data_IF_187734619174
#
_entry.id   IF_187734619174
#
_cell.length_a   1.000
_cell.length_b   1.000
_cell.length_c   1.000
_cell.angle_alpha   90.00
_cell.angle_beta   90.00
_cell.angle_gamma   90.00
#
_symmetry.space_group_name_H-M   'P 1'
#
loop_
_entity.id
_entity.type
_entity.pdbx_description
1 polymer ?
#
# COMPACT_ATOMS: atom_id res chain seq x y z
N UNK A 1 8.09 -14.79 -13.42
CA UNK A 1 8.54 -13.44 -12.74
C UNK A 1 8.04 -13.04 -11.43
N UNK A 2 9.02 -13.11 -10.55
CA UNK A 2 9.05 -12.47 -9.18
C UNK A 2 7.98 -11.26 -8.78
N UNK A 3 7.75 -11.02 -7.55
CA UNK A 3 7.46 -9.74 -7.22
C UNK A 3 8.62 -8.85 -6.58
N UNK A 4 9.05 -7.84 -6.79
CA UNK A 4 10.43 -7.12 -6.70
C UNK A 4 9.78 -6.05 -5.46
N UNK A 5 10.34 -5.92 -4.55
CA UNK A 5 10.16 -4.87 -3.14
C UNK A 5 10.87 -3.67 -3.46
N UNK A 6 10.83 -2.77 -4.19
CA UNK A 6 12.05 -1.67 -5.01
C UNK A 6 12.04 -0.67 -4.12
N UNK A 7 13.18 0.42 -3.61
CA UNK A 7 13.51 0.58 -3.08
C UNK A 7 14.66 1.92 -3.97
N UNK A 8 14.03 3.44 -2.89
CA UNK A 8 14.48 4.51 -3.18
C UNK A 8 16.05 4.43 -2.32
N UNK A 9 16.87 5.67 -3.24
CA UNK A 9 17.99 5.78 -3.10
C UNK A 9 17.85 6.43 -1.28
N UNK A 10 18.63 6.31 -0.65
CA UNK A 10 18.43 6.83 1.02
C UNK A 10 18.49 8.19 1.01
N UNK A 11 18.55 9.20 -0.03
CA UNK A 11 18.84 10.74 -0.19
C UNK A 11 17.51 10.88 -0.90
N UNK A 12 16.70 10.01 -1.74
CA UNK A 12 15.85 10.54 -2.31
C UNK A 12 14.73 10.88 -0.93
N UNK A 13 14.13 11.87 -0.02
CA UNK A 13 13.73 11.84 1.00
C UNK A 13 12.25 11.45 1.51
N UNK A 14 11.47 11.49 0.19
CA UNK A 14 9.87 11.15 -0.12
C UNK A 14 9.72 10.00 -0.03
N UNK A 15 10.74 9.00 -0.29
CA UNK A 15 10.72 8.01 -0.34
C UNK A 15 11.28 6.76 0.36
N UNK A 16 11.88 7.79 1.55
CA UNK A 16 12.83 7.17 2.62
C UNK A 16 12.02 5.98 3.66
N UNK A 17 12.05 4.97 3.61
CA UNK A 17 11.18 3.91 4.19
C UNK A 17 9.98 3.47 3.74
N UNK A 18 9.89 3.94 2.43
CA UNK A 18 8.83 3.47 1.41
C UNK A 18 9.27 2.36 0.60
N UNK A 19 8.06 1.41 0.05
CA UNK A 19 8.44 0.63 -0.60
C UNK A 19 7.65 0.52 -1.61
N UNK A 20 7.52 0.48 -3.27
CA UNK A 20 7.15 0.17 -4.50
C UNK A 20 7.12 -1.16 -4.96
N UNK A 21 6.07 -1.84 -5.30
CA UNK A 21 6.35 -3.33 -5.89
C UNK A 21 6.64 -3.31 -7.26
N UNK A 22 6.96 -4.17 -7.57
CA UNK A 22 7.35 -4.54 -9.13
C UNK A 22 7.61 -5.39 -10.16
N UNK A 23 6.75 -6.32 -10.80
CA UNK A 23 6.69 -7.00 -11.43
C UNK A 23 7.13 -7.48 -12.95
N UNK A 24 8.34 -7.47 -13.32
CA UNK A 24 8.62 -7.94 -14.70
C UNK A 24 8.74 -6.12 -14.82
N UNK A 25 8.71 -5.67 -16.08
CA UNK A 25 8.91 -4.53 -16.03
C UNK A 25 7.71 -3.62 -15.96
N UNK A 26 7.25 -3.81 -14.90
CA UNK A 26 5.42 -3.00 -14.26
C UNK A 26 5.76 -2.52 -12.88
N UNK A 27 5.91 -1.46 -12.64
CA UNK A 27 5.38 -0.73 -11.30
C UNK A 27 4.07 -0.92 -10.71
N UNK A 28 3.63 -1.26 -10.02
CA UNK A 28 2.62 -1.67 -9.27
C UNK A 28 2.00 -0.37 -8.43
N UNK A 29 0.73 0.02 -7.91
CA UNK A 29 0.27 1.09 -6.72
C UNK A 29 -1.29 0.54 -6.33
N UNK A 30 -1.71 0.44 -5.31
CA UNK A 30 -2.85 1.24 -4.90
C UNK A 30 -3.57 1.72 -5.30
N UNK A 31 -5.25 1.71 -5.26
CA UNK A 31 -5.87 2.38 -5.62
C UNK A 31 -7.13 2.45 -4.51
N UNK A 32 -7.85 3.19 -4.64
CA UNK A 32 -8.94 3.24 -3.19
C UNK A 32 -9.42 2.33 -3.25
N UNK A 33 -10.04 2.53 -4.95
CA UNK A 33 -11.60 1.33 -4.89
C UNK A 33 -11.02 0.02 -4.27
N UNK A 34 -10.04 -0.30 -4.43
CA UNK A 34 -9.40 -1.48 -4.12
C UNK A 34 -8.95 -1.89 -2.68
N UNK A 35 -9.05 -0.55 -1.97
CA UNK A 35 -7.93 -0.87 -0.93
C UNK A 35 -8.77 0.39 0.18
N UNK A 36 -10.10 0.97 0.22
CA UNK A 36 -10.31 1.79 0.72
C UNK A 36 -10.13 3.66 1.02
N UNK A 37 -10.78 4.27 1.09
CA UNK A 37 -9.97 5.78 1.22
C UNK A 37 -8.36 5.87 2.40
N UNK A 38 -7.64 6.65 2.49
CA UNK A 38 -7.22 7.40 3.09
C UNK A 38 -5.63 6.21 3.09
N UNK A 39 -5.23 5.91 1.79
CA UNK A 39 -4.24 4.85 1.00
C UNK A 39 -2.95 5.25 2.43
N UNK A 40 -2.76 6.58 2.73
CA UNK A 40 -1.29 6.99 3.35
C UNK A 40 -1.18 6.22 4.32
N UNK A 41 -2.41 5.55 5.23
CA UNK A 41 -2.60 4.53 6.75
C UNK A 41 -2.33 3.36 6.33
N UNK A 42 -2.45 2.96 5.03
CA UNK A 42 -1.56 1.45 4.13
C UNK A 42 -0.26 1.48 4.92
N UNK A 43 0.08 0.23 5.13
CA UNK A 43 1.53 -0.36 5.34
C UNK A 43 1.98 -1.71 5.01
N UNK A 44 2.59 -2.09 4.33
CA UNK A 44 2.84 -3.44 4.33
C UNK A 44 4.77 -3.95 4.65
N UNK A 45 4.08 -4.80 5.66
CA UNK A 45 5.44 -5.49 6.72
C UNK A 45 6.21 -6.12 5.45
N UNK A 46 7.37 -5.96 5.96
CA UNK A 46 8.75 -6.83 5.30
C UNK A 46 8.51 -8.27 4.87
N UNK A 47 7.69 -9.19 6.06
CA UNK A 47 7.54 -10.35 5.87
C UNK A 47 6.50 -10.46 5.03
N UNK A 48 5.45 -9.61 5.03
CA UNK A 48 4.08 -10.35 3.78
C UNK A 48 4.69 -11.03 2.39
N UNK A 49 3.69 -11.89 2.29
CA UNK A 49 3.81 -12.86 1.34
C UNK A 49 3.10 -12.20 0.21
N UNK A 50 3.44 -12.56 -1.19
CA UNK A 50 2.74 -11.76 -2.16
C UNK A 50 1.78 -13.20 -3.05
N UNK A 51 0.80 -13.20 -3.50
CA UNK A 51 0.01 -13.75 -4.46
C UNK A 51 -0.20 -12.94 -5.58
N UNK A 52 0.36 -13.38 -6.68
CA UNK A 52 -0.36 -13.30 -8.21
C UNK A 52 -1.37 -13.83 -8.88
N UNK A 53 -2.21 -13.05 -9.35
CA UNK A 53 -3.47 -14.00 -10.07
C UNK A 53 -3.58 -13.03 -11.18
N UNK A 54 -4.62 -13.20 -12.41
CA UNK A 54 -5.19 -12.10 -13.22
C UNK A 54 -6.67 -11.40 -12.38
N UNK A 55 -6.77 -10.51 -13.12
CA UNK A 55 -7.95 -9.81 -12.25
C UNK A 55 -9.02 -9.26 -14.07
N UNK A 56 -10.20 -10.28 -14.13
CA UNK A 56 -11.17 -9.87 -14.93
C UNK A 56 -11.21 -8.40 -14.96
N UNK A 57 -11.29 -7.84 -13.39
CA UNK A 57 -12.07 -5.97 -13.82
C UNK A 57 -10.90 -5.56 -14.10
N UNK A 58 -9.80 -6.25 -14.81
CA UNK A 58 -8.62 -4.85 -15.12
C UNK A 58 -8.51 -5.59 -16.40
N UNK A 59 -8.90 -4.68 -17.78
CA UNK A 59 -8.66 -5.28 -19.03
C UNK A 59 -7.45 -5.93 -19.04
N UNK A 60 -7.91 -7.13 -20.11
CA UNK A 60 -7.07 -7.83 -20.92
C UNK A 60 -6.04 -8.83 -19.81
N UNK A 61 -6.67 -9.30 -18.64
CA UNK A 61 -6.33 -10.26 -17.84
C UNK A 61 -4.85 -9.74 -17.19
N UNK A 62 -4.48 -8.82 -17.10
CA UNK A 62 -3.71 -8.35 -15.91
C UNK A 62 -3.32 -9.00 -14.95
N UNK A 63 -2.37 -9.12 -14.58
CA UNK A 63 -1.81 -9.76 -13.14
C UNK A 63 -1.62 -8.36 -12.21
N UNK A 64 -2.84 -8.93 -10.84
CA UNK A 64 -2.57 -8.02 -9.32
C UNK A 64 -1.46 -9.04 -8.74
N UNK A 65 -1.89 -8.21 -7.43
CA UNK A 65 -0.76 -8.68 -6.32
C UNK A 65 -1.71 -8.53 -5.34
N UNK A 66 -1.53 -9.49 -4.46
CA UNK A 66 -2.50 -9.41 -3.12
C UNK A 66 -1.34 -9.69 -2.45
N UNK A 67 -1.46 -8.87 -0.94
CA UNK A 67 -0.53 -9.28 -0.11
C UNK A 67 -1.17 -9.23 1.58
N UNK A 68 -1.14 -9.63 2.43
CA UNK A 68 -1.75 -8.82 3.98
C UNK A 68 -1.00 -7.99 4.23
N UNK A 69 -1.33 -6.61 4.56
CA UNK A 69 -0.77 -5.31 4.92
C UNK A 69 -0.98 -5.24 6.10
N UNK A 70 -1.11 -3.60 6.53
CA UNK A 70 -1.85 -3.37 7.40
C UNK A 70 -2.65 -1.91 7.97
N UNK A 71 -3.64 -1.35 8.20
CA UNK A 71 -3.88 -0.08 8.55
C UNK A 71 -4.05 0.52 9.87
N UNK A 72 -3.18 1.58 9.66
CA UNK A 72 -2.41 2.20 10.82
C UNK A 72 -4.52 3.93 11.28
N UNK A 73 -4.58 3.16 12.34
CA UNK A 73 -5.59 4.45 12.50
C UNK A 73 -5.74 4.91 14.03
N UNK A 74 -6.24 6.54 13.74
CA UNK A 74 -5.67 6.97 15.42
C UNK A 74 -6.43 5.79 16.80
N UNK A 75 -6.20 5.92 18.01
CA UNK A 75 -6.91 5.22 19.02
C UNK A 75 -7.86 5.83 19.30
N UNK A 76 -7.82 7.04 19.26
CA UNK A 76 -8.50 8.49 19.98
C UNK A 76 -9.79 8.84 18.79
N UNK A 77 -10.56 9.59 19.00
CA UNK A 77 -11.44 10.22 18.26
C UNK A 77 -10.88 11.75 18.17
N UNK A 78 -10.83 12.16 16.76
CA UNK A 78 -10.24 13.80 16.33
C UNK A 78 -11.28 14.92 15.79
N UNK A 79 -12.53 14.74 16.24
CA UNK A 79 -13.53 15.25 15.72
C UNK A 79 -13.91 17.38 15.98
N UNK A 80 -13.00 17.18 17.02
CA UNK A 80 -13.08 18.55 17.58
C UNK A 80 -11.72 18.81 18.10
N UNK A 81 -10.56 17.68 17.88
CA UNK A 81 -8.95 18.53 18.22
C UNK A 81 -8.16 18.30 17.11
N UNK A 82 -7.67 19.10 16.04
CA UNK A 82 -6.22 19.06 15.64
C UNK A 82 -4.82 18.88 15.26
N UNK A 83 -4.55 18.70 17.24
CA UNK A 83 -3.40 18.38 17.49
C UNK A 83 -4.01 17.68 19.13
N UNK A 84 -3.69 16.31 19.35
CA UNK A 84 -3.29 15.93 20.47
C UNK A 84 -1.91 15.08 21.06
N UNK A 85 -1.75 15.46 22.15
CA UNK A 85 0.07 14.68 22.94
C UNK A 85 -0.50 12.98 23.29
N UNK A 86 0.53 12.47 22.89
CA UNK A 86 0.64 10.96 23.50
C UNK A 86 -0.77 10.09 22.91
N UNK A 87 -1.49 10.78 21.61
CA UNK A 87 -2.58 9.60 20.63
C UNK A 87 -1.56 8.42 20.17
N UNK A 88 -2.07 7.73 20.19
CA UNK A 88 -1.74 6.33 19.95
C UNK A 88 -2.33 5.72 18.43
N UNK A 89 -1.44 4.89 18.06
CA UNK A 89 -2.08 4.49 16.66
C UNK A 89 -2.74 2.88 16.73
N UNK A 90 -3.49 2.50 16.51
CA UNK A 90 -3.91 1.21 16.18
C UNK A 90 -3.72 0.80 15.14
N UNK A 91 -3.11 -0.47 15.24
CA UNK A 91 -2.74 -1.25 13.90
C UNK A 91 -3.25 -2.76 13.67
N UNK A 92 -4.63 -2.46 12.46
CA UNK A 92 -5.39 -3.81 12.29
C UNK A 92 -4.46 -4.50 10.77
N UNK A 93 -5.11 -5.40 10.28
CA UNK A 93 -4.52 -6.62 9.55
C UNK A 93 -5.71 -5.69 8.45
N UNK A 94 -4.99 -5.39 7.54
CA UNK A 94 -5.75 -5.27 6.09
C UNK A 94 -5.44 -5.90 4.45
N UNK A 95 -6.24 -6.52 4.04
CA UNK A 95 -5.93 -7.33 2.72
C UNK A 95 -5.31 -5.96 1.91
N UNK A 96 -3.98 -6.01 1.02
CA UNK A 96 -3.85 -5.07 -0.01
C UNK A 96 -4.19 -5.33 -0.98
N UNK A 97 -4.16 -4.85 -2.20
CA UNK A 97 -4.64 -4.94 -3.81
C UNK A 97 -3.65 -4.00 -4.70
N UNK A 98 -2.88 -4.75 -4.94
CA UNK A 98 -1.72 -3.86 -6.09
C UNK A 98 -2.58 -4.13 -7.64
N UNK A 99 -2.45 -2.85 -8.34
CA UNK A 99 -2.58 -2.92 -9.55
C UNK A 99 -1.56 -2.84 -10.39
N UNK A 100 -1.29 -2.78 -12.05
CA UNK A 100 0.05 -2.00 -12.36
C UNK A 100 -0.45 -0.33 -12.57
N UNK A 101 0.70 0.13 -12.37
CA UNK A 101 0.70 1.69 -12.26
C UNK A 101 -0.57 2.50 -13.42
N UNK A 102 -0.24 1.87 -14.51
CA UNK A 102 -0.38 2.46 -16.05
C UNK A 102 -2.02 2.40 -16.01
N UNK A 103 -2.31 1.23 -15.43
CA UNK A 103 -4.29 1.21 -15.29
C UNK A 103 -4.88 1.53 -14.25
N UNK A 104 -4.41 2.39 -13.46
CA UNK A 104 -4.82 3.41 -13.01
C UNK A 104 -6.11 4.41 -13.16
N UNK A 105 -6.87 4.83 -12.23
CA UNK A 105 -7.88 5.71 -12.76
C UNK A 105 -9.02 5.58 -13.83
N UNK A 106 -8.39 3.92 -14.45
CA UNK A 106 -10.02 3.66 -15.33
C UNK A 106 -11.06 2.84 -14.58
N UNK A 107 -11.09 2.93 -13.06
CA UNK A 107 -12.36 2.35 -11.96
C UNK A 107 -13.15 3.43 -11.31
N UNK A 108 -13.18 4.37 -11.98
CA UNK A 108 -13.48 5.88 -10.67
C UNK A 108 -12.43 6.83 -10.36
N UNK A 109 -13.24 7.86 -9.70
CA UNK A 109 -11.78 8.64 -8.80
C UNK A 109 -11.81 8.16 -7.39
N UNK A 110 -10.55 8.09 -7.40
CA UNK A 110 -9.94 7.85 -5.66
C UNK A 110 -8.54 8.20 -5.68
N UNK A 111 -7.75 8.01 -4.59
CA UNK A 111 -6.92 8.27 -4.06
C UNK A 111 -5.72 6.59 -4.73
N UNK A 112 -4.24 7.39 -5.24
CA UNK A 112 -3.45 6.33 -5.34
C UNK A 112 -1.92 6.30 -5.15
N UNK A 113 -1.67 5.44 -4.87
CA UNK A 113 0.12 5.17 -4.01
C UNK A 113 0.61 4.41 -4.72
N UNK A 114 1.55 4.35 -5.18
CA UNK A 114 3.07 3.96 -5.59
C UNK A 114 4.01 3.12 -4.51
N UNK A 115 4.14 4.08 -3.81
CA UNK A 115 5.17 4.21 -2.44
C UNK A 115 4.44 4.24 -1.67
N UNK A 116 4.16 3.10 -0.62
CA UNK A 116 3.60 2.88 0.55
C UNK A 116 4.98 2.86 1.57
N UNK A 117 4.69 2.74 2.89
CA UNK A 117 4.95 2.62 4.21
C UNK A 117 5.94 0.98 4.10
N UNK A 118 6.86 1.00 4.52
CA UNK A 118 7.23 -0.08 5.03
C UNK A 118 7.10 -0.39 6.66
N UNK A 119 6.67 -1.54 6.89
CA UNK A 119 6.80 -2.00 8.45
C UNK A 119 7.76 -2.98 8.66
N UNK A 120 8.62 -3.01 9.95
CA UNK A 120 9.36 -4.16 10.07
C UNK A 120 9.14 -5.20 10.73
N UNK A 121 9.05 -6.32 10.41
CA UNK A 121 8.49 -7.27 11.23
C UNK A 121 8.51 -6.94 12.90
N UNK A 122 7.87 -7.69 13.82
CA UNK A 122 7.81 -7.42 15.43
C UNK A 122 9.02 -8.19 15.73
N UNK A 123 9.79 -8.96 15.23
CA UNK A 123 11.18 -9.71 15.90
C UNK A 123 12.07 -8.87 15.54
N UNK A 124 12.77 -8.16 16.31
CA UNK A 124 14.02 -7.69 16.40
C UNK A 124 14.14 -7.10 18.23
#
# INVERSE_FOLDING_TARGET
MPVLRMKGHPYVRQIYGKVALQRGPFVYCLEEVDNGAGLYQLRLPIGSQFEVQPDDQLHAGLNVIHASGERWTAAEGWEEHLYRSDSRWIKESAPLKFIPYFTWANRGLGEMSVWIEETLSEDV
#
